data_IF_875696489148
#
_entry.id   IF_875696489148
#
_cell.length_a   1.000
_cell.length_b   1.000
_cell.length_c   1.000
_cell.angle_alpha   90.00
_cell.angle_beta   90.00
_cell.angle_gamma   90.00
#
_symmetry.space_group_name_H-M   'P 1'
#
loop_
_entity.id
_entity.type
_entity.pdbx_description
1 polymer ?
#
# COMPACT_ATOMS: atom_id res chain seq x y z
N UNK A 1 -57.92 -10.41 8.32
CA UNK A 1 -58.48 -9.91 7.14
C UNK A 1 -57.12 -9.14 6.32
N UNK A 2 -56.06 -8.63 6.91
CA UNK A 2 -55.61 -7.46 6.43
C UNK A 2 -54.74 -8.14 6.11
N UNK A 3 -53.99 -9.54 6.55
CA UNK A 3 -52.46 -10.08 6.44
C UNK A 3 -53.28 -10.87 4.66
N UNK A 4 -54.43 -11.33 4.20
CA UNK A 4 -54.57 -12.14 3.55
C UNK A 4 -54.48 -11.08 1.97
N UNK A 5 -55.09 -9.95 2.47
CA UNK A 5 -54.91 -8.32 1.61
C UNK A 5 -53.23 -7.96 0.72
N UNK A 6 -52.47 -8.34 2.17
CA UNK A 6 -51.07 -7.96 2.11
C UNK A 6 -50.40 -9.23 1.10
N UNK A 7 -50.98 -10.97 1.44
CA UNK A 7 -50.46 -11.92 0.51
C UNK A 7 -51.71 -12.04 -1.07
N UNK A 8 -52.28 -11.60 -1.11
CA UNK A 8 -52.97 -10.54 -2.21
C UNK A 8 -52.25 -10.26 -3.38
N UNK A 9 -51.84 -9.12 -2.43
CA UNK A 9 -50.70 -8.02 -3.16
C UNK A 9 -49.95 -8.25 -3.62
N UNK A 10 -48.92 -8.91 -2.93
CA UNK A 10 -47.54 -9.93 -3.32
C UNK A 10 -47.98 -10.57 -4.17
N UNK A 11 -48.96 -11.62 -4.24
CA UNK A 11 -49.13 -11.98 -5.23
C UNK A 11 -48.88 -11.51 -6.88
N UNK A 12 -49.95 -10.40 -6.98
CA UNK A 12 -50.24 -9.36 -8.34
C UNK A 12 -49.05 -8.96 -8.82
N UNK A 13 -47.88 -8.91 -7.92
CA UNK A 13 -46.59 -8.19 -8.06
C UNK A 13 -45.95 -9.20 -8.94
N UNK A 14 -46.05 -10.38 -8.99
CA UNK A 14 -45.35 -11.52 -9.73
C UNK A 14 -44.64 -10.85 -11.25
N UNK A 15 -42.96 -9.92 -11.37
CA UNK A 15 -42.89 -9.66 -12.78
C UNK A 15 -42.54 -10.85 -12.79
N UNK A 16 -42.90 -11.37 -14.33
CA UNK A 16 -42.67 -12.35 -15.01
C UNK A 16 -41.25 -12.25 -15.33
N UNK A 17 -40.10 -12.96 -14.97
CA UNK A 17 -38.65 -13.03 -15.99
C UNK A 17 -38.87 -12.77 -17.25
N UNK A 18 -38.54 -11.64 -17.82
CA UNK A 18 -38.65 -11.53 -19.03
C UNK A 18 -37.28 -11.72 -19.62
N UNK A 19 -37.70 -12.77 -20.79
CA UNK A 19 -36.66 -13.43 -21.30
C UNK A 19 -36.29 -12.13 -22.47
N UNK A 20 -34.98 -11.27 -22.41
CA UNK A 20 -35.00 -10.39 -23.37
C UNK A 20 -34.07 -11.36 -24.42
N UNK A 21 -34.78 -11.29 -25.60
CA UNK A 21 -34.90 -11.52 -26.51
C UNK A 21 -34.12 -10.08 -27.53
N UNK A 22 -32.90 -10.88 -28.32
CA UNK A 22 -32.09 -10.00 -29.55
C UNK A 22 -31.76 -10.37 -30.79
N UNK A 23 -33.54 -9.55 -31.23
CA UNK A 23 -33.56 -9.72 -32.51
C UNK A 23 -33.03 -8.86 -33.45
N UNK A 24 -32.37 -9.28 -34.74
CA UNK A 24 -32.06 -8.71 -35.55
C UNK A 24 -33.27 -8.57 -36.97
N UNK A 25 -33.46 -7.93 -37.19
CA UNK A 25 -34.37 -7.00 -38.61
C UNK A 25 -33.37 -6.50 -39.47
N UNK A 26 -33.29 -6.92 -41.00
CA UNK A 26 -32.12 -6.39 -41.55
C UNK A 26 -31.15 -6.10 -41.24
N UNK A 27 -30.90 -4.84 -41.05
CA UNK A 27 -29.09 -3.96 -40.44
C UNK A 27 -29.69 -3.63 -38.86
N UNK A 28 -30.89 -3.59 -38.72
CA UNK A 28 -31.04 -3.15 -37.18
C UNK A 28 -31.32 -4.24 -36.07
N UNK A 29 -30.31 -4.12 -34.87
CA UNK A 29 -30.87 -4.82 -34.01
C UNK A 29 -31.31 -4.54 -32.61
N UNK A 30 -32.42 -5.07 -32.76
CA UNK A 30 -33.81 -4.42 -31.54
C UNK A 30 -33.47 -5.96 -30.16
N UNK A 31 -33.74 -5.07 -29.27
CA UNK A 31 -33.89 -6.00 -28.05
C UNK A 31 -35.41 -5.88 -27.63
N UNK A 32 -36.05 -7.38 -27.44
CA UNK A 32 -37.53 -7.10 -26.73
C UNK A 32 -37.40 -8.21 -26.04
N UNK A 33 -38.77 -7.68 -24.60
CA UNK A 33 -39.37 -8.82 -24.25
C UNK A 33 -40.41 -9.87 -24.48
N UNK A 34 -40.47 -9.48 -25.82
CA UNK A 34 -41.50 -10.70 -26.81
C UNK A 34 -40.38 -11.75 -27.68
N UNK A 35 -41.23 -12.42 -27.94
CA UNK A 35 -40.27 -13.40 -29.15
C UNK A 35 -40.06 -12.70 -30.27
N UNK A 36 -39.16 -12.99 -31.14
CA UNK A 36 -39.02 -12.03 -32.41
C UNK A 36 -40.00 -12.13 -33.57
N UNK A 37 -40.77 -11.05 -33.49
CA UNK A 37 -42.45 -11.24 -34.26
C UNK A 37 -41.63 -11.11 -35.86
N UNK A 38 -40.56 -10.11 -36.15
CA UNK A 38 -40.45 -9.41 -37.19
C UNK A 38 -39.17 -9.68 -37.80
N UNK A 39 -38.34 -10.89 -37.14
CA UNK A 39 -36.78 -10.56 -36.99
C UNK A 39 -36.55 -11.95 -37.02
N UNK A 40 -34.98 -12.28 -37.08
CA UNK A 40 -34.46 -13.75 -36.70
C UNK A 40 -33.77 -13.34 -35.33
N UNK A 41 -34.04 -14.39 -34.50
CA UNK A 41 -33.47 -14.31 -32.74
C UNK A 41 -32.21 -14.63 -32.94
N UNK A 42 -30.94 -13.64 -32.34
CA UNK A 42 -29.83 -14.10 -32.46
C UNK A 42 -29.34 -14.71 -31.26
N UNK A 43 -29.16 -15.96 -31.33
CA UNK A 43 -28.34 -17.03 -30.24
C UNK A 43 -27.17 -16.14 -30.03
N UNK A 44 -27.02 -15.60 -28.73
CA UNK A 44 -25.49 -15.55 -28.22
C UNK A 44 -24.91 -17.04 -28.22
N UNK A 45 -24.47 -17.20 -29.46
CA UNK A 45 -23.64 -18.63 -29.63
C UNK A 45 -22.09 -18.32 -28.33
N UNK A 46 -22.33 -18.94 -27.29
CA UNK A 46 -21.45 -18.16 -26.25
C UNK A 46 -19.87 -19.01 -27.04
N UNK A 47 -20.14 -20.36 -27.74
CA UNK A 47 -18.68 -20.55 -28.61
C UNK A 47 -18.23 -19.70 -29.07
N UNK A 48 -16.87 -19.49 -28.00
CA UNK A 48 -15.55 -18.58 -28.36
C UNK A 48 -14.67 -19.44 -29.19
N UNK A 49 -14.23 -19.63 -30.52
CA UNK A 49 -13.82 -20.20 -31.50
C UNK A 49 -12.42 -21.30 -30.66
N UNK A 50 -11.94 -21.92 -31.18
CA UNK A 50 -10.55 -22.98 -30.31
C UNK A 50 -9.65 -21.70 -30.51
N UNK A 51 -9.14 -21.05 -31.24
CA UNK A 51 -8.47 -20.32 -31.83
C UNK A 51 -8.59 -18.84 -30.96
N UNK A 52 -9.56 -18.66 -30.77
CA UNK A 52 -9.82 -17.43 -29.96
C UNK A 52 -9.42 -17.81 -28.22
N UNK A 53 -9.65 -18.86 -27.91
CA UNK A 53 -8.89 -19.45 -27.02
C UNK A 53 -7.96 -19.70 -26.33
N UNK A 54 -6.89 -19.51 -27.68
CA UNK A 54 -5.84 -19.99 -27.33
C UNK A 54 -5.17 -18.93 -27.83
N UNK A 55 -5.39 -17.80 -28.64
CA UNK A 55 -4.78 -16.53 -28.80
C UNK A 55 -5.00 -15.59 -26.92
N UNK A 56 -6.15 -16.35 -26.32
CA UNK A 56 -6.44 -15.52 -24.61
C UNK A 56 -5.58 -16.11 -24.27
N UNK A 57 -5.27 -17.42 -24.13
CA UNK A 57 -4.31 -17.99 -23.20
C UNK A 57 -2.41 -17.50 -23.65
N UNK A 58 -2.70 -17.35 -24.86
CA UNK A 58 -1.36 -16.65 -25.42
C UNK A 58 -1.09 -15.20 -24.67
N UNK A 59 -2.17 -14.30 -24.30
CA UNK A 59 -2.10 -13.03 -24.33
C UNK A 59 -1.59 -13.07 -22.43
N UNK A 60 -2.44 -14.35 -21.93
CA UNK A 60 -2.41 -13.95 -20.48
C UNK A 60 -1.34 -14.65 -20.04
N UNK A 61 -0.57 -15.64 -20.74
CA UNK A 61 0.98 -16.01 -20.58
C UNK A 61 1.71 -14.63 -20.54
N UNK A 62 2.14 -13.98 -21.95
CA UNK A 62 2.36 -12.66 -21.66
C UNK A 62 2.72 -11.78 -20.87
N UNK A 63 1.18 -11.53 -20.67
CA UNK A 63 0.12 -10.21 -19.51
C UNK A 63 0.92 -11.09 -18.30
N UNK A 64 1.25 -12.63 -17.86
CA UNK A 64 1.38 -13.48 -16.14
C UNK A 64 3.08 -12.56 -16.47
N UNK A 65 3.63 -12.98 -18.10
CA UNK A 65 5.12 -12.36 -17.76
C UNK A 65 5.54 -11.16 -17.27
N UNK A 66 5.31 -10.29 -18.16
CA UNK A 66 5.05 -8.75 -17.90
C UNK A 66 4.74 -8.40 -16.02
N UNK A 67 3.94 -8.88 -15.84
CA UNK A 67 3.34 -8.33 -14.50
C UNK A 67 4.54 -9.33 -13.20
N UNK A 68 4.95 -10.00 -13.37
CA UNK A 68 5.88 -10.70 -12.87
C UNK A 68 7.17 -10.00 -13.03
N UNK A 69 7.71 -9.73 -13.96
CA UNK A 69 8.61 -8.46 -14.03
C UNK A 69 8.75 -7.32 -13.61
N UNK A 70 7.77 -6.77 -13.72
CA UNK A 70 7.67 -5.39 -13.00
C UNK A 70 7.49 -5.62 -11.58
N UNK A 71 6.51 -6.67 -11.31
CA UNK A 71 6.62 -7.20 -9.51
C UNK A 71 8.22 -6.88 -8.99
N UNK A 72 9.02 -8.09 -9.93
CA UNK A 72 10.35 -8.09 -9.21
C UNK A 72 11.15 -6.84 -9.45
N UNK A 73 10.78 -6.18 -10.17
CA UNK A 73 11.59 -4.56 -10.40
C UNK A 73 10.89 -3.75 -8.92
N UNK A 74 9.75 -4.01 -8.82
CA UNK A 74 9.15 -2.93 -7.57
C UNK A 74 9.63 -3.28 -6.50
N UNK A 75 9.73 -4.84 -6.22
CA UNK A 75 10.28 -5.44 -5.04
C UNK A 75 11.75 -5.40 -4.88
N UNK A 76 12.73 -4.90 -6.28
CA UNK A 76 14.18 -4.59 -5.68
C UNK A 76 14.17 -3.22 -5.71
N UNK A 77 13.67 -2.72 -5.79
CA UNK A 77 13.45 -1.19 -5.90
C UNK A 77 13.10 -0.82 -4.10
N UNK A 78 12.24 -1.49 -3.73
CA UNK A 78 11.61 -1.06 -2.40
C UNK A 78 12.59 -1.80 -1.42
N UNK A 79 13.41 -2.80 -1.75
CA UNK A 79 14.36 -3.70 -0.81
C UNK A 79 15.59 -2.56 -1.19
N UNK A 80 15.68 -1.77 -1.85
CA UNK A 80 16.84 -0.85 -2.03
C UNK A 80 17.00 0.33 -0.95
N UNK A 81 15.54 0.87 -1.29
CA UNK A 81 14.80 2.01 -0.57
C UNK A 81 15.20 1.91 1.39
N UNK A 82 14.18 0.58 1.33
CA UNK A 82 14.04 0.46 2.64
C UNK A 82 15.43 -0.40 3.36
N UNK A 83 16.36 -0.80 2.58
CA UNK A 83 17.59 -0.70 3.13
C UNK A 83 18.33 0.70 3.42
N UNK A 84 18.40 1.75 2.47
CA UNK A 84 18.91 3.02 2.53
C UNK A 84 18.36 3.68 3.81
N UNK A 85 16.94 3.48 3.62
CA UNK A 85 16.01 4.56 5.23
C UNK A 85 16.63 3.55 6.51
N UNK A 86 16.73 1.92 6.15
CA UNK A 86 17.51 1.43 7.91
C UNK A 86 18.67 2.30 8.01
N UNK A 87 19.48 2.12 7.03
CA UNK A 87 20.74 2.89 7.28
C UNK A 87 20.76 4.14 8.33
N UNK A 88 20.39 5.18 7.27
CA UNK A 88 20.24 6.64 7.72
C UNK A 88 19.21 6.11 9.06
N UNK A 89 18.62 5.74 9.70
CA UNK A 89 18.08 5.42 10.63
C UNK A 89 18.80 5.33 11.86
N UNK A 90 19.43 4.04 11.57
CA UNK A 90 20.61 3.35 12.25
C UNK A 90 21.70 4.31 12.84
N UNK A 91 21.65 5.11 11.70
CA UNK A 91 23.27 5.80 11.71
C UNK A 91 22.89 7.10 12.65
N UNK A 92 21.81 7.77 12.70
CA UNK A 92 20.47 8.57 13.25
C UNK A 92 20.72 8.02 14.76
N UNK A 93 20.25 6.74 15.47
CA UNK A 93 20.07 6.50 16.43
C UNK A 93 21.35 6.48 16.90
N UNK A 94 22.29 6.09 16.17
CA UNK A 94 23.56 5.66 17.02
C UNK A 94 24.39 7.13 17.05
N UNK A 95 24.02 8.07 16.66
CA UNK A 95 24.20 9.16 17.06
C UNK A 95 23.61 9.84 17.80
N UNK A 96 22.50 9.63 18.13
CA UNK A 96 21.60 10.25 18.97
C UNK A 96 22.07 9.68 20.69
N UNK A 97 22.44 8.25 20.45
CA UNK A 97 23.05 7.82 21.65
C UNK A 97 23.81 7.78 21.98
N UNK A 98 25.59 8.06 21.39
CA UNK A 98 26.39 8.69 21.00
C UNK A 98 26.13 10.45 21.85
N UNK A 99 25.36 11.06 21.18
CA UNK A 99 25.50 12.60 22.11
C UNK A 99 24.66 12.75 23.50
N UNK A 100 23.61 11.70 23.41
CA UNK A 100 23.29 11.61 25.35
C UNK A 100 24.10 11.07 25.71
N UNK A 101 25.08 10.17 25.66
CA UNK A 101 26.03 9.85 26.47
C UNK A 101 27.31 10.65 27.07
N UNK A 102 27.63 11.97 25.47
CA UNK A 102 28.87 12.62 25.70
C UNK A 102 27.87 14.46 26.69
N UNK A 103 26.67 14.06 26.68
CA UNK A 103 26.09 15.01 27.53
C UNK A 103 25.77 14.96 28.57
N UNK A 104 25.33 13.50 29.25
CA UNK A 104 25.69 12.70 30.44
C UNK A 104 27.36 13.51 30.95
N UNK A 105 28.07 13.07 30.35
CA UNK A 105 29.07 12.66 30.94
C UNK A 105 30.21 14.48 30.75
N UNK A 106 29.19 15.49 30.40
CA UNK A 106 29.59 16.38 30.53
C UNK A 106 28.94 17.15 31.51
N UNK A 107 27.74 17.19 31.54
CA UNK A 107 26.64 17.12 33.16
C UNK A 107 27.51 16.40 34.47
N UNK A 108 27.78 15.44 34.55
CA UNK A 108 29.24 14.73 35.83
C UNK A 108 30.37 15.52 35.52
N UNK A 109 30.94 15.41 34.31
CA UNK A 109 32.12 16.56 34.83
C UNK A 109 31.76 18.30 35.11
N UNK A 110 31.32 18.56 34.97
CA UNK A 110 30.49 20.12 35.72
C UNK A 110 30.22 19.88 37.14
N UNK A 111 29.36 18.57 37.57
CA UNK A 111 29.09 18.83 38.97
C UNK A 111 30.62 18.51 39.95
N UNK A 112 31.49 17.78 38.92
CA UNK A 112 32.30 17.00 39.59
C UNK A 112 33.47 18.42 40.05
N UNK A 113 33.27 19.53 39.04
CA UNK A 113 34.23 20.36 38.88
C UNK A 113 33.37 21.55 39.61
N UNK A 114 32.28 21.12 40.13
CA UNK A 114 31.52 22.32 41.39
C UNK A 114 32.34 22.14 42.86
N UNK A 115 31.83 20.13 43.28
CA UNK A 115 32.23 19.92 44.22
C UNK A 115 33.85 19.23 44.22
N UNK A 116 34.68 20.05 43.82
CA UNK A 116 36.28 19.72 43.56
C UNK A 116 36.59 20.51 44.85
N UNK A 117 37.54 20.07 45.13
CA UNK A 117 38.31 20.53 46.69
C UNK A 117 39.08 21.10 46.15
N UNK A 118 39.45 22.64 47.15
CA UNK A 118 40.20 23.54 46.26
C UNK A 118 41.58 22.97 45.68
N UNK A 119 42.68 22.02 46.51
CA UNK A 119 43.54 21.34 45.43
C UNK A 119 43.46 20.91 44.30
N UNK A 120 42.13 20.53 44.08
CA UNK A 120 42.13 19.19 42.94
C UNK A 120 41.13 20.60 41.51
N UNK A 121 40.45 21.82 42.21
CA UNK A 121 39.53 22.26 41.76
C UNK A 121 39.54 22.46 39.75
N UNK A 122 41.22 23.41 39.79
CA UNK A 122 41.74 23.58 38.26
C UNK A 122 42.24 22.75 37.57
N UNK A 123 42.21 21.14 38.16
CA UNK A 123 42.29 19.87 37.13
C UNK A 123 40.56 19.21 36.40
N UNK A 124 39.99 19.52 38.04
CA UNK A 124 38.27 19.38 37.98
C UNK A 124 37.93 19.98 36.73
N UNK A 125 38.11 21.27 36.70
CA UNK A 125 37.32 22.49 35.76
C UNK A 125 37.85 22.25 34.05
N UNK A 126 39.36 22.04 34.33
CA UNK A 126 40.17 21.54 33.01
C UNK A 126 39.25 20.42 32.30
N UNK A 127 38.76 19.14 32.87
CA UNK A 127 38.17 17.81 32.44
C UNK A 127 36.92 18.15 32.07
N UNK A 128 36.32 19.05 32.66
CA UNK A 128 34.54 19.91 32.65
C UNK A 128 34.65 20.54 31.31
N UNK A 129 35.94 21.48 31.03
CA UNK A 129 36.01 22.37 29.35
C UNK A 129 36.05 20.84 28.74
N UNK A 130 37.42 19.77 28.46
CA UNK A 130 37.44 19.04 27.91
C UNK A 130 36.25 18.24 27.27
N UNK A 131 35.10 17.58 28.47
CA UNK A 131 34.34 17.27 28.15
C UNK A 131 32.91 18.24 27.21
N UNK A 132 33.34 19.00 27.62
CA UNK A 132 32.54 20.10 27.10
C UNK A 132 32.83 20.32 25.88
N UNK A 133 34.13 20.54 25.29
CA UNK A 133 34.74 20.37 23.94
C UNK A 133 34.35 19.12 23.43
N UNK A 134 34.62 18.26 23.69
CA UNK A 134 34.20 16.48 23.33
C UNK A 134 32.63 16.66 22.36
N UNK A 135 31.83 17.00 23.58
CA UNK A 135 30.24 17.27 23.10
C UNK A 135 30.04 17.87 21.94
N UNK A 136 30.65 19.37 22.25
CA UNK A 136 29.97 20.15 20.99
C UNK A 136 31.27 19.93 19.61
N UNK A 137 31.92 19.34 19.73
CA UNK A 137 32.98 18.78 18.10
C UNK A 137 31.49 17.37 17.83
N UNK A 138 31.32 16.68 18.68
CA UNK A 138 30.59 15.53 18.08
C UNK A 138 28.99 16.02 18.06
N UNK A 139 28.16 16.63 18.56
CA UNK A 139 27.59 17.05 18.83
C UNK A 139 26.70 18.07 18.40
N UNK A 140 27.57 19.39 18.46
CA UNK A 140 27.29 20.64 17.93
C UNK A 140 25.89 20.92 18.30
N UNK A 141 25.67 21.50 19.54
CA UNK A 141 24.25 22.18 19.74
C UNK A 141 24.53 23.62 19.16
#
# INVERSE_FOLDING_TARGET
>A
MNRLLLLAVLYAISVPASAIYKCKTGTQITYSDTECTNGTAIKTDDTFSAQDAKDARQRLATDKAELNRLTRERNKNEAIEERAQKKFASAAATKRKQCAGLEQHRQWAEEDAANAPMKSIENAKRKARRAAEKYTLACGK
#
